data_IF_006570993919
#
_entry.id   IF_006570993919
#
_cell.length_a   1.000
_cell.length_b   1.000
_cell.length_c   1.000
_cell.angle_alpha   90.00
_cell.angle_beta   90.00
_cell.angle_gamma   90.00
#
_symmetry.space_group_name_H-M   'P 1'
#
loop_
_entity.id
_entity.type
_entity.pdbx_description
1 polymer ?
#
# COMPACT_ATOMS: atom_id res chain seq x y z
N UNK A 1 0.28 41.39 -22.31
CA UNK A 1 -0.82 41.28 -21.21
C UNK A 1 -2.41 41.53 -21.44
N UNK A 2 -2.15 42.83 -21.73
CA UNK A 2 -3.59 44.02 -22.08
C UNK A 2 -4.74 42.94 -22.78
N UNK A 3 -4.60 42.07 -23.63
CA UNK A 3 -5.53 41.12 -24.62
C UNK A 3 -5.73 40.04 -23.99
N UNK A 4 -4.86 39.73 -22.90
CA UNK A 4 -5.25 38.20 -21.92
C UNK A 4 -6.64 37.95 -21.67
N UNK A 5 -6.44 39.08 -20.52
CA UNK A 5 -7.84 39.09 -19.61
C UNK A 5 -9.18 38.82 -20.93
N UNK A 6 -9.06 39.90 -21.19
CA UNK A 6 -10.67 40.24 -22.54
C UNK A 6 -10.60 38.83 -23.45
N UNK A 7 -9.50 38.43 -24.26
CA UNK A 7 -9.62 36.56 -24.51
C UNK A 7 -9.97 35.64 -23.66
N UNK A 8 -9.60 35.62 -22.55
CA UNK A 8 -10.53 34.44 -21.27
C UNK A 8 -11.87 34.65 -20.90
N UNK A 9 -12.23 35.87 -20.59
CA UNK A 9 -13.07 36.02 -20.71
C UNK A 9 -14.44 36.02 -21.34
N UNK A 10 -14.13 35.90 -22.44
CA UNK A 10 -14.65 35.52 -23.67
C UNK A 10 -15.02 34.05 -24.28
N UNK A 11 -13.65 33.14 -23.91
CA UNK A 11 -13.72 31.90 -23.39
C UNK A 11 -14.21 31.63 -22.55
N UNK A 12 -14.21 32.16 -21.74
CA UNK A 12 -14.97 31.33 -20.34
C UNK A 12 -16.65 31.65 -20.64
N UNK A 13 -17.16 32.95 -21.22
CA UNK A 13 -18.41 33.22 -21.26
C UNK A 13 -19.29 32.19 -22.05
N UNK A 14 -18.48 31.52 -22.98
CA UNK A 14 -19.26 30.57 -24.02
C UNK A 14 -19.36 28.95 -23.79
N UNK A 15 -18.77 29.18 -22.27
CA UNK A 15 -18.92 27.62 -21.78
C UNK A 15 -20.10 26.85 -21.09
N UNK A 16 -20.30 25.44 -21.12
CA UNK A 16 -21.29 25.04 -20.11
C UNK A 16 -21.17 25.66 -18.62
N UNK A 17 -22.30 25.67 -18.39
CA UNK A 17 -22.67 26.38 -16.73
C UNK A 17 -21.80 25.27 -15.59
N UNK A 18 -21.99 23.96 -15.96
CA UNK A 18 -21.15 22.95 -15.29
C UNK A 18 -19.54 22.78 -15.09
N UNK A 19 -18.75 23.68 -16.67
CA UNK A 19 -17.85 23.91 -16.72
C UNK A 19 -17.04 25.41 -16.32
N UNK A 20 -18.00 26.26 -16.15
CA UNK A 20 -18.08 27.31 -15.02
C UNK A 20 -17.66 27.23 -13.88
N UNK A 21 -18.29 26.51 -12.97
CA UNK A 21 -17.76 26.03 -11.65
C UNK A 21 -16.49 25.60 -11.25
N UNK A 22 -16.06 24.11 -12.14
CA UNK A 22 -14.92 23.82 -12.37
C UNK A 22 -13.89 24.83 -12.50
N UNK A 23 -14.29 25.83 -13.44
CA UNK A 23 -12.68 27.10 -13.62
C UNK A 23 -12.75 27.81 -12.79
N UNK A 24 -14.10 28.17 -12.03
CA UNK A 24 -13.83 29.46 -11.01
C UNK A 24 -13.21 28.58 -9.69
N UNK A 25 -13.11 26.93 -9.25
CA UNK A 25 -12.54 26.84 -8.17
C UNK A 25 -11.18 26.68 -8.37
N UNK A 26 -10.58 26.29 -9.63
CA UNK A 26 -9.57 26.58 -10.37
C UNK A 26 -8.51 27.51 -10.47
N UNK A 27 -9.32 29.07 -10.81
CA UNK A 27 -9.04 30.27 -10.64
C UNK A 27 -8.81 30.67 -9.11
N UNK A 28 -9.60 30.28 -8.19
CA UNK A 28 -9.53 30.26 -6.73
C UNK A 28 -8.30 29.39 -6.20
N UNK A 29 -7.83 28.51 -6.91
CA UNK A 29 -7.16 27.42 -5.93
C UNK A 29 -5.74 27.86 -7.17
N UNK A 30 -5.26 28.25 -7.73
CA UNK A 30 -4.37 29.15 -8.66
C UNK A 30 -4.25 30.53 -8.05
N UNK A 31 -5.04 31.55 -7.37
CA UNK A 31 -5.29 32.62 -6.56
C UNK A 31 -4.60 32.04 -4.93
N UNK A 32 -4.50 31.06 -4.65
CA UNK A 32 -4.80 30.51 -3.25
C UNK A 32 -3.29 30.59 -2.92
N UNK A 33 -2.77 30.66 -1.22
CA UNK A 33 -1.32 30.54 -1.07
C UNK A 33 -0.37 29.08 -1.39
N UNK A 34 -1.15 28.59 -2.18
CA UNK A 34 -0.55 27.06 -2.88
C UNK A 34 -0.87 27.63 -4.39
N UNK A 35 -1.04 28.59 -4.92
CA UNK A 35 -1.29 28.62 -6.26
C UNK A 35 -0.12 28.20 -6.77
N UNK A 36 1.04 28.16 -6.83
CA UNK A 36 2.25 27.81 -7.60
C UNK A 36 2.50 26.66 -7.98
N UNK A 37 1.65 25.83 -6.62
CA UNK A 37 1.74 24.21 -6.86
C UNK A 37 1.18 23.43 -7.33
N UNK A 38 -0.53 24.50 -7.38
CA UNK A 38 -1.39 23.94 -8.28
C UNK A 38 -0.84 24.29 -9.80
N UNK A 39 -0.53 25.51 -9.91
CA UNK A 39 0.17 25.93 -11.12
C UNK A 39 0.90 24.71 -12.29
N UNK A 40 2.04 24.53 -10.82
CA UNK A 40 2.81 23.13 -11.61
C UNK A 40 2.32 22.00 -11.55
N UNK A 41 1.30 21.64 -11.03
CA UNK A 41 0.78 20.67 -11.34
C UNK A 41 -0.62 20.80 -13.01
N UNK A 42 -0.83 21.79 -12.62
CA UNK A 42 -1.80 21.96 -13.95
C UNK A 42 -1.25 22.11 -14.96
N UNK A 43 0.46 22.51 -15.15
CA UNK A 43 1.10 22.90 -16.23
C UNK A 43 1.17 20.93 -16.83
N UNK A 44 1.88 19.96 -15.83
CA UNK A 44 1.55 18.65 -15.73
C UNK A 44 0.47 18.07 -16.49
N UNK A 45 -0.60 18.19 -16.05
CA UNK A 45 -2.16 18.33 -16.50
C UNK A 45 -2.20 18.38 -17.85
N UNK A 46 -1.94 19.74 -18.24
CA UNK A 46 -1.77 19.92 -19.55
C UNK A 46 -1.03 19.35 -20.52
N UNK A 47 0.45 18.79 -19.91
CA UNK A 47 1.26 17.93 -20.69
C UNK A 47 1.35 16.58 -20.33
N UNK A 48 -0.05 15.80 -20.22
CA UNK A 48 -0.66 14.67 -19.99
C UNK A 48 0.44 13.46 -19.48
N UNK A 49 0.92 14.71 -17.98
CA UNK A 49 2.05 14.25 -17.18
C UNK A 49 1.15 13.74 -15.83
N UNK A 50 1.94 12.73 -15.20
CA UNK A 50 1.10 12.45 -13.92
C UNK A 50 1.35 13.14 -12.75
N UNK A 51 0.02 13.73 -12.08
CA UNK A 51 -0.27 15.07 -11.26
C UNK A 51 -0.33 14.58 -10.06
N UNK A 52 0.33 15.62 -8.80
CA UNK A 52 -0.14 15.35 -7.58
C UNK A 52 0.44 14.10 -6.62
N UNK A 53 1.75 13.47 -7.70
CA UNK A 53 2.51 12.58 -7.28
C UNK A 53 2.92 12.43 -6.01
N UNK A 54 3.00 13.96 -5.32
CA UNK A 54 3.61 13.85 -3.88
C UNK A 54 2.70 14.58 -2.62
N UNK A 55 1.45 15.04 -3.25
CA UNK A 55 0.63 15.13 -2.50
C UNK A 55 -0.17 14.56 -1.45
N UNK A 56 -0.35 13.26 -2.13
CA UNK A 56 -1.54 12.39 -1.09
C UNK A 56 -0.21 11.49 -0.18
N UNK A 57 1.32 11.98 -0.44
CA UNK A 57 2.20 11.21 0.41
C UNK A 57 2.45 12.24 1.66
N UNK A 58 2.37 13.18 2.24
CA UNK A 58 3.00 13.53 3.27
C UNK A 58 1.80 14.28 4.73
N UNK A 59 0.88 14.66 4.25
CA UNK A 59 0.34 14.74 5.88
C UNK A 59 -0.83 13.75 6.31
N UNK A 60 -1.29 12.87 5.88
CA UNK A 60 -1.60 11.92 6.39
C UNK A 60 -0.95 10.44 5.98
N UNK A 61 0.03 10.20 5.72
CA UNK A 61 0.87 8.71 5.44
C UNK A 61 0.74 8.04 6.74
N UNK A 62 -0.14 6.76 6.56
CA UNK A 62 0.09 5.56 7.99
C UNK A 62 0.95 4.84 7.91
N UNK A 63 1.94 5.16 6.92
CA UNK A 63 3.42 3.97 6.47
C UNK A 63 4.29 5.31 6.24
N UNK A 64 5.34 5.13 6.45
CA UNK A 64 6.47 5.20 6.31
C UNK A 64 7.39 4.54 5.37
N UNK A 65 8.31 4.55 4.76
CA UNK A 65 9.07 3.77 3.55
C UNK A 65 10.39 3.55 4.27
N UNK A 66 10.61 2.09 4.86
CA UNK A 66 12.09 2.02 5.41
C UNK A 66 12.85 1.36 5.06
N UNK A 67 12.77 0.79 3.78
CA UNK A 67 13.59 0.00 3.19
C UNK A 67 13.95 0.68 2.24
N UNK A 68 14.15 1.98 2.17
CA UNK A 68 14.62 3.09 1.08
C UNK A 68 16.29 2.39 0.89
N UNK A 69 16.45 2.28 -0.77
CA UNK A 69 17.96 2.49 -0.89
C UNK A 69 18.45 0.78 -0.77
N UNK A 70 16.90 -0.31 -0.55
CA UNK A 70 17.72 -1.97 -0.04
C UNK A 70 16.83 -2.41 -1.31
N UNK A 71 17.49 -3.03 -1.82
CA UNK A 71 16.73 -3.91 -2.67
C UNK A 71 16.40 -5.31 -2.12
N UNK A 72 14.88 -5.79 -1.86
CA UNK A 72 14.74 -6.56 -1.08
C UNK A 72 14.11 -7.72 -2.03
N UNK A 73 14.74 -8.50 -2.90
CA UNK A 73 14.05 -9.54 -3.40
C UNK A 73 13.57 -10.90 -2.89
N UNK A 74 12.47 -11.44 -3.06
CA UNK A 74 11.89 -12.82 -2.46
C UNK A 74 11.83 -13.53 -3.98
N UNK A 75 12.76 -14.86 -3.88
CA UNK A 75 13.38 -15.94 -5.39
C UNK A 75 11.73 -16.16 -6.12
N UNK A 76 11.83 -16.41 -6.95
CA UNK A 76 10.55 -17.47 -7.67
C UNK A 76 9.94 -18.44 -7.03
N UNK A 77 8.94 -18.15 -6.98
CA UNK A 77 7.91 -19.46 -6.69
C UNK A 77 7.23 -20.83 -7.25
N UNK A 78 6.67 -21.64 -7.09
CA UNK A 78 5.98 -22.28 -7.94
C UNK A 78 4.91 -22.15 -7.36
N UNK A 79 4.24 -21.79 -6.36
CA UNK A 79 2.92 -21.96 -5.41
C UNK A 79 2.50 -22.80 -4.84
N UNK A 80 3.24 -23.90 -4.41
CA UNK A 80 2.82 -25.78 -4.15
C UNK A 80 3.05 -25.26 -2.09
N UNK A 81 3.59 -24.29 -1.69
CA UNK A 81 3.59 -24.25 -0.58
C UNK A 81 2.81 -23.18 0.14
N UNK A 82 2.17 -23.12 1.08
CA UNK A 82 0.97 -22.33 1.75
C UNK A 82 1.53 -22.11 3.70
N UNK A 83 1.17 -21.03 3.92
CA UNK A 83 1.35 -21.07 5.15
C UNK A 83 0.80 -21.67 6.17
N UNK A 84 -0.50 -22.54 6.13
CA UNK A 84 -0.86 -23.61 6.71
C UNK A 84 -0.11 -24.46 6.93
N UNK A 85 0.97 -25.20 6.14
CA UNK A 85 1.17 -26.14 6.64
C UNK A 85 3.00 -25.85 6.84
N UNK A 86 3.33 -24.66 6.78
CA UNK A 86 4.82 -23.63 7.38
C UNK A 86 5.41 -24.08 8.45
N UNK A 87 5.33 -25.47 8.79
CA UNK A 87 5.75 -25.83 10.23
C UNK A 87 7.29 -25.96 10.14
N UNK A 88 7.94 -25.78 9.39
CA UNK A 88 9.73 -25.99 9.11
C UNK A 88 9.63 -24.16 9.16
N UNK A 89 9.22 -23.32 9.55
CA UNK A 89 8.99 -21.52 9.33
C UNK A 89 8.62 -21.20 10.88
N UNK A 90 7.52 -21.62 11.03
CA UNK A 90 6.37 -21.31 12.23
C UNK A 90 6.17 -22.41 13.36
N UNK A 91 6.43 -21.98 14.24
CA UNK A 91 6.41 -22.71 15.63
C UNK A 91 4.76 -22.71 15.91
N UNK A 92 3.84 -21.88 15.84
CA UNK A 92 2.72 -21.41 15.54
C UNK A 92 2.05 -21.29 14.55
N UNK A 93 1.29 -21.52 14.23
CA UNK A 93 -0.05 -21.20 12.90
C UNK A 93 -1.19 -21.54 13.30
N UNK A 94 -1.51 -20.16 12.85
CA UNK A 94 -3.23 -20.04 12.97
C UNK A 94 -4.48 -20.89 12.53
N UNK A 95 -4.68 -21.78 13.07
CA UNK A 95 -5.45 -22.40 12.94
C UNK A 95 -6.97 -22.03 11.96
N UNK A 96 -7.29 -20.30 12.03
CA UNK A 96 -8.06 -20.06 10.87
C UNK A 96 -7.83 -19.99 9.63
N UNK A 97 -6.26 -20.04 9.03
CA UNK A 97 -5.73 -20.41 7.57
C UNK A 97 -6.12 -21.23 7.58
N UNK A 98 -6.65 -22.77 7.72
CA UNK A 98 -7.43 -23.62 7.31
C UNK A 98 -9.35 -23.38 7.70
N UNK A 99 -9.39 -23.30 9.01
CA UNK A 99 -10.93 -22.87 9.12
C UNK A 99 -11.51 -22.10 7.90
N UNK A 100 -11.19 -21.20 7.94
CA UNK A 100 -11.65 -19.81 6.90
C UNK A 100 -11.03 -20.16 5.31
N UNK A 101 -10.56 -21.24 5.03
CA UNK A 101 -10.23 -21.55 3.47
C UNK A 101 -9.00 -20.45 2.82
N UNK A 102 -8.44 -19.96 4.06
CA UNK A 102 -7.37 -19.07 3.60
C UNK A 102 -5.57 -19.64 3.11
N UNK A 103 -5.61 -21.29 3.17
CA UNK A 103 -5.19 -22.36 2.60
C UNK A 103 -4.99 -22.72 1.25
N UNK A 104 -5.28 -22.05 0.19
CA UNK A 104 -5.43 -22.18 -1.21
C UNK A 104 -3.82 -21.50 -1.56
N UNK A 105 -3.29 -22.97 -2.65
CA UNK A 105 -1.87 -22.64 -3.16
C UNK A 105 -2.11 -21.35 -4.25
N UNK A 106 -1.01 -20.50 -4.30
CA UNK A 106 -0.74 -20.16 -5.15
C UNK A 106 -0.46 -20.43 -6.01
N UNK A 107 -0.22 -19.55 -7.22
CA UNK A 107 0.02 -19.60 -8.95
C UNK A 107 1.40 -19.27 -8.54
N UNK A 108 2.34 -19.85 -9.98
CA UNK A 108 4.07 -19.49 -9.74
C UNK A 108 4.18 -17.64 -10.05
N UNK A 109 5.18 -17.78 -9.21
CA UNK A 109 5.78 -16.31 -9.40
C UNK A 109 6.71 -16.38 -9.53
N UNK A 110 7.23 -15.08 -10.44
CA UNK A 110 8.82 -14.33 -10.54
C UNK A 110 9.24 -14.56 -9.79
N UNK A 111 10.79 -13.91 -9.51
CA UNK A 111 11.50 -13.24 -8.33
C UNK A 111 10.70 -11.42 -8.31
N UNK A 112 10.54 -11.11 -7.23
CA UNK A 112 9.68 -9.95 -7.36
C UNK A 112 10.42 -9.47 -5.94
N UNK A 113 10.66 -8.29 -6.45
CA UNK A 113 11.12 -6.84 -5.75
C UNK A 113 10.09 -6.53 -4.62
N UNK A 114 10.14 -6.19 -3.05
CA UNK A 114 9.27 -6.13 -1.79
C UNK A 114 10.03 -4.66 -1.18
N UNK A 115 8.95 -3.77 -0.85
CA UNK A 115 9.30 -2.90 -0.16
C UNK A 115 8.28 -3.50 0.99
N UNK A 116 9.06 -2.24 2.27
CA UNK A 116 8.83 -2.66 3.52
C UNK A 116 8.42 -1.43 4.07
N UNK A 117 7.34 -1.17 4.73
CA UNK A 117 6.88 0.30 5.65
C UNK A 117 6.73 -0.38 7.13
N UNK A 118 6.88 0.90 7.80
CA UNK A 118 6.84 1.36 8.85
C UNK A 118 5.26 2.05 9.15
N UNK A 119 4.23 1.58 10.30
CA UNK A 119 3.39 2.34 10.60
C UNK A 119 3.48 3.67 11.24
N UNK A 120 3.35 4.56 10.83
CA UNK A 120 3.32 6.53 11.64
C UNK A 120 1.93 7.05 12.13
N UNK A 121 0.86 6.40 11.59
CA UNK A 121 -0.08 6.47 12.16
C UNK A 121 -1.25 5.37 12.78
N UNK A 122 -2.17 5.37 13.52
CA UNK A 122 -3.11 4.45 13.86
C UNK A 122 -3.90 4.31 12.47
N UNK A 123 -4.18 3.07 11.88
CA UNK A 123 -5.23 2.48 11.16
C UNK A 123 -5.24 1.00 10.89
N UNK A 124 -6.77 1.00 10.59
CA UNK A 124 -7.36 -0.51 10.37
C UNK A 124 -6.22 -1.04 8.89
N UNK A 125 -6.41 -2.18 8.45
CA UNK A 125 -6.09 -3.16 7.10
C UNK A 125 -6.10 -2.47 6.03
N UNK A 126 -7.38 -2.12 6.02
CA UNK A 126 -8.09 -1.12 4.93
C UNK A 126 -7.15 0.25 4.53
N UNK A 127 -7.64 1.10 5.60
CA UNK A 127 -6.35 2.08 5.95
C UNK A 127 -4.86 1.50 5.20
N UNK A 128 -3.94 1.09 6.02
CA UNK A 128 -2.90 0.85 5.79
C UNK A 128 -2.44 0.60 4.54
N UNK A 129 -3.07 -0.24 3.95
CA UNK A 129 -2.71 -1.25 2.47
C UNK A 129 -3.38 -0.31 1.45
N UNK A 130 -4.92 0.59 1.54
CA UNK A 130 -5.27 1.02 0.67
C UNK A 130 -4.37 2.67 0.49
N UNK A 131 -4.08 2.96 1.79
CA UNK A 131 -2.99 4.33 1.74
C UNK A 131 -1.82 4.00 0.25
N UNK A 132 -1.40 2.87 -0.16
CA UNK A 132 -0.19 2.51 -0.76
C UNK A 132 -0.85 2.28 -2.14
N UNK A 133 -1.89 1.34 -2.17
CA UNK A 133 -2.81 1.67 -3.99
C UNK A 133 -4.00 1.31 -3.91
N UNK A 134 -5.29 1.94 -4.96
CA UNK A 134 -6.30 1.13 -4.67
C UNK A 134 -6.70 0.05 -4.91
N UNK A 135 -5.55 -0.43 -5.72
CA UNK A 135 -5.43 -1.72 -6.12
C UNK A 135 -5.37 -2.80 -5.64
N UNK A 136 -5.81 -3.58 -4.86
CA UNK A 136 -4.86 -4.13 -3.62
C UNK A 136 -4.63 -5.36 -4.06
N UNK A 137 -5.22 -5.72 -5.41
CA UNK A 137 -4.30 -7.23 -6.02
C UNK A 137 -2.89 -6.75 -6.34
N UNK A 138 -2.90 -5.40 -6.77
CA UNK A 138 -1.28 -5.20 -6.85
C UNK A 138 -0.24 -5.37 -5.34
N UNK A 139 -0.52 -5.17 -4.17
CA UNK A 139 -0.45 -5.46 -2.90
C UNK A 139 0.25 -6.67 -2.59
N UNK A 140 -0.87 -7.89 -2.94
CA UNK A 140 -0.98 -8.96 -2.77
C UNK A 140 0.12 -9.91 -2.95
N UNK A 141 1.23 -10.55 -1.95
CA UNK A 141 2.14 -11.48 -2.58
C UNK A 141 1.30 -13.13 -2.32
N UNK A 142 1.53 -14.22 -2.71
CA UNK A 142 1.28 -15.53 -2.66
C UNK A 142 1.36 -15.67 -1.19
N UNK A 143 1.33 -17.45 -1.01
CA UNK A 143 2.09 -17.17 0.73
C UNK A 143 3.05 -18.06 0.83
N UNK A 144 3.68 -18.57 -0.48
CA UNK A 144 4.97 -19.07 -0.93
C UNK A 144 5.68 -18.26 -0.80
N UNK A 145 5.41 -16.71 -0.93
CA UNK A 145 6.39 -15.28 -1.21
C UNK A 145 6.58 -15.10 0.16
N UNK A 146 5.34 -14.82 0.81
CA UNK A 146 5.72 -14.47 2.52
C UNK A 146 6.59 -15.39 3.07
N UNK A 147 6.73 -16.93 3.43
CA UNK A 147 7.58 -18.03 3.21
C UNK A 147 9.07 -17.34 3.06
N UNK A 148 8.92 -17.19 1.53
CA UNK A 148 10.57 -17.22 1.24
C UNK A 148 11.11 -15.72 1.67
N UNK A 149 9.85 -15.01 1.95
CA UNK A 149 10.43 -13.47 2.66
C UNK A 149 10.73 -13.49 3.73
N UNK A 150 10.41 -14.29 4.65
CA UNK A 150 10.43 -14.86 6.34
C UNK A 150 11.64 -15.03 6.55
N UNK A 151 11.76 -16.83 5.38
CA UNK A 151 13.21 -17.32 5.81
C UNK A 151 14.32 -16.36 5.07
N UNK A 152 14.17 -15.64 4.13
CA UNK A 152 15.31 -14.82 3.37
C UNK A 152 15.48 -13.49 4.27
N UNK A 153 14.81 -12.54 4.60
CA UNK A 153 14.81 -11.13 5.38
C UNK A 153 14.11 -11.10 7.22
N UNK A 154 14.83 -12.17 7.36
CA UNK A 154 14.51 -12.52 8.96
C UNK A 154 14.96 -11.05 9.22
N UNK A 155 15.37 -10.12 9.16
CA UNK A 155 16.14 -8.76 9.71
C UNK A 155 14.64 -8.02 9.97
N UNK A 156 14.02 -7.94 8.39
CA UNK A 156 12.92 -7.44 8.32
C UNK A 156 11.81 -7.44 9.13
N UNK A 157 11.28 -8.83 9.65
CA UNK A 157 10.70 -9.26 10.74
C UNK A 157 10.90 -8.35 11.84
N UNK A 158 9.56 -7.85 12.40
CA UNK A 158 9.94 -7.04 13.69
C UNK A 158 9.92 -8.15 15.00
N UNK A 159 10.70 -7.88 15.65
CA UNK A 159 11.15 -8.24 17.20
C UNK A 159 10.24 -7.22 17.86
N UNK A 160 9.81 -8.24 19.46
CA UNK A 160 9.39 -7.76 20.12
C UNK A 160 7.81 -8.14 20.19
N UNK A 161 7.25 -9.08 19.49
CA UNK A 161 6.04 -9.87 19.54
C UNK A 161 4.92 -8.74 18.71
N UNK A 162 5.69 -7.56 18.10
CA UNK A 162 5.21 -7.08 16.81
C UNK A 162 4.84 -7.39 15.56
N UNK A 163 3.49 -6.99 15.06
CA UNK A 163 3.36 -8.12 13.89
C UNK A 163 3.96 -7.21 12.67
N UNK A 164 4.38 -8.05 11.72
CA UNK A 164 4.70 -7.59 10.47
C UNK A 164 3.57 -8.23 9.14
N UNK A 165 2.92 -7.24 8.61
CA UNK A 165 1.73 -7.70 7.89
C UNK A 165 1.97 -7.86 6.78
N UNK A 166 1.69 -8.99 5.60
CA UNK A 166 1.41 -9.30 4.10
C UNK A 166 0.32 -9.58 3.90
N UNK A 167 -0.06 -8.69 2.82
CA UNK A 167 -1.47 -8.82 1.92
C UNK A 167 -1.61 -9.94 0.96
N UNK A 168 -2.21 -11.00 1.42
CA UNK A 168 -2.87 -11.87 0.38
C UNK A 168 -4.34 -12.57 -0.30
N UNK A 169 -4.05 -12.94 -1.34
CA UNK A 169 -5.54 -13.65 -1.63
C UNK A 169 -6.03 -14.85 -1.54
N UNK A 170 -6.97 -15.59 -0.72
CA UNK A 170 -7.19 -17.16 -0.87
C UNK A 170 -8.71 -17.33 -1.45
N UNK A 171 -9.23 -18.29 -2.16
CA UNK A 171 -10.57 -17.92 -2.48
C UNK A 171 -11.47 -17.02 -2.51
N UNK A 172 -10.61 -16.14 -3.75
CA UNK A 172 -11.61 -14.95 -3.75
C UNK A 172 -11.49 -13.67 -2.79
N UNK A 173 -10.85 -13.65 -1.42
CA UNK A 173 -10.98 -12.75 -0.36
C UNK A 173 -9.65 -12.75 -0.24
N UNK A 174 -9.44 -11.60 0.23
CA UNK A 174 -8.35 -10.71 1.05
C UNK A 174 -8.03 -11.32 2.32
N UNK A 175 -7.02 -11.49 2.91
CA UNK A 175 -6.42 -11.79 4.26
C UNK A 175 -4.89 -11.00 4.04
N UNK A 176 -5.02 -11.01 5.69
CA UNK A 176 -3.35 -10.14 6.12
C UNK A 176 -3.08 -11.49 6.83
N UNK A 177 -1.88 -11.85 6.72
CA UNK A 177 -0.64 -12.50 7.30
C UNK A 177 0.26 -11.66 8.27
N UNK A 178 -0.04 -12.15 9.77
CA UNK A 178 0.75 -11.47 10.74
C UNK A 178 1.83 -12.19 11.20
N UNK A 179 3.17 -11.98 10.98
CA UNK A 179 4.14 -12.95 11.20
C UNK A 179 4.83 -12.03 12.35
N UNK A 180 4.99 -12.46 13.43
CA UNK A 180 5.94 -12.11 14.33
C UNK A 180 6.72 -12.93 15.42
N UNK A 181 8.19 -12.65 16.25
CA UNK A 181 8.64 -12.95 16.67
C UNK A 181 8.26 -13.15 18.14
N UNK A 182 7.93 -14.65 18.65
CA UNK A 182 7.93 -14.73 20.21
C UNK A 182 8.82 -15.65 20.83
N UNK A 183 9.81 -14.23 21.55
CA UNK A 183 11.12 -15.17 21.69
C UNK A 183 12.39 -15.06 20.59
N UNK A 184 12.81 -16.30 20.20
CA UNK A 184 13.30 -17.06 19.27
C UNK A 184 12.04 -17.78 18.23
N UNK A 185 11.22 -17.78 18.18
CA UNK A 185 10.07 -18.41 17.36
C UNK A 185 9.77 -17.11 16.55
N UNK A 186 9.34 -17.93 15.43
CA UNK A 186 8.29 -17.53 14.35
C UNK A 186 6.58 -18.12 14.50
N UNK A 187 6.10 -16.96 14.68
CA UNK A 187 4.67 -17.31 14.68
C UNK A 187 3.77 -16.54 13.47
N UNK A 188 2.84 -17.28 12.96
CA UNK A 188 1.87 -16.62 12.28
C UNK A 188 0.01 -16.70 12.75
N UNK A 189 -0.37 -15.41 12.05
CA UNK A 189 -1.64 -15.28 12.93
C UNK A 189 -2.48 -14.55 11.11
N UNK A 190 -3.62 -15.02 11.20
CA UNK A 190 -4.46 -14.60 10.07
C UNK A 190 -5.84 -13.72 10.37
N UNK A 191 -5.94 -12.72 9.60
CA UNK A 191 -7.01 -11.84 9.71
C UNK A 191 -7.48 -11.89 8.37
N UNK A 192 -8.93 -11.17 8.72
CA UNK A 192 -10.04 -10.96 7.24
C UNK A 192 -9.34 -9.73 6.85
N UNK A 193 -9.06 -9.66 5.82
CA UNK A 193 -8.84 -7.87 5.57
C UNK A 193 -9.64 -6.65 6.30
N UNK A 194 -11.16 -7.21 6.37
CA UNK A 194 -12.34 -6.65 6.45
C UNK A 194 -12.18 -5.90 8.01
N UNK A 195 -11.49 -6.73 8.34
CA UNK A 195 -11.26 -6.62 10.05
C UNK A 195 -10.78 -5.16 10.62
N UNK A 196 -12.27 -4.30 11.50
CA UNK A 196 -11.92 -3.22 11.51
C UNK A 196 -11.46 -2.54 12.88
N UNK A 197 -10.38 -3.73 13.51
CA UNK A 197 -9.38 -3.43 14.33
C UNK A 197 -8.03 -2.38 13.93
N UNK A 198 -8.10 -1.11 14.79
CA UNK A 198 -7.16 -0.48 15.12
C UNK A 198 -5.80 -0.80 15.25
N UNK A 199 -5.30 -0.59 14.21
CA UNK A 199 -3.37 -1.09 15.07
C UNK A 199 -3.15 0.32 15.52
N UNK A 200 -2.18 0.30 16.86
CA UNK A 200 -1.84 1.27 17.46
C UNK A 200 -0.21 1.87 16.50
N UNK A 201 0.13 3.13 16.19
CA UNK A 201 1.31 3.52 15.69
C UNK A 201 2.12 3.44 16.52
N UNK A 202 1.82 3.58 17.63
CA UNK A 202 3.19 3.21 19.24
C UNK A 202 4.13 1.78 18.66
N UNK A 203 3.12 0.84 18.33
CA UNK A 203 4.22 -0.36 18.48
C UNK A 203 4.77 -0.78 17.36
N UNK A 204 4.74 0.29 16.32
CA UNK A 204 5.30 0.30 14.85
C UNK A 204 5.55 -0.95 14.24
N UNK A 205 3.76 -1.48 13.64
CA UNK A 205 3.98 -2.64 12.75
C UNK A 205 4.43 -2.22 11.64
N UNK A 206 5.10 -3.50 10.53
CA UNK A 206 5.57 -3.32 9.48
C UNK A 206 4.65 -3.74 8.68
N UNK A 207 4.54 -2.98 7.47
CA UNK A 207 3.90 -3.73 6.33
C UNK A 207 4.69 -4.28 5.11
N UNK A 208 4.65 -5.16 4.39
CA UNK A 208 5.39 -5.94 3.49
C UNK A 208 4.51 -6.01 2.26
N UNK A 209 5.00 -5.11 1.16
CA UNK A 209 4.51 -5.52 -0.38
C UNK A 209 5.20 -5.18 -1.78
N UNK A 210 5.01 -5.89 -2.42
CA UNK A 210 5.38 -6.01 -3.83
C UNK A 210 5.55 -4.52 -4.16
N UNK A 211 6.80 -4.60 -4.57
CA UNK A 211 7.42 -2.97 -4.75
C UNK A 211 6.33 -2.11 -6.82
N UNK A 212 5.87 -1.31 -6.36
CA UNK A 212 4.85 -0.81 -7.93
C UNK A 212 5.84 -0.83 -8.91
N UNK A 213 5.52 -0.86 -9.92
CA UNK A 213 6.08 -0.41 -11.19
C UNK A 213 5.40 0.92 -11.76
#
# INVERSE_FOLDING_TARGET
MKDMLGTLVRRVANLPLEMLGTICDLIEKLASESGQQWLTELKKFLRKENCWTGIIAIKDAYLKLISSGQALVIDACDGANVLADANDVFAYIDSDLKNWKADQKGFASGETFVEVYEMEKDGTFAQLFGSLSPDLQKLCLTQEQIIGFVKKHRDWIRTDGYGTFFLFVSNERYFVASVFLSGALLDVLVSRFEHSRVWDADIHHRVVVPQLA
#
